data_IF_919908074697
#
_entry.id   IF_919908074697
#
_cell.length_a   1.000
_cell.length_b   1.000
_cell.length_c   1.000
_cell.angle_alpha   90.00
_cell.angle_beta   90.00
_cell.angle_gamma   90.00
#
_symmetry.space_group_name_H-M   'P 1'
#
loop_
_entity.id
_entity.type
_entity.pdbx_description
1 polymer ?
#
# COMPACT_ATOMS: atom_id res chain seq x y z
N UNK A 1 24.04 -55.38 56.17
CA UNK A 1 23.04 -54.90 57.02
C UNK A 1 23.01 -54.04 56.19
N UNK A 2 21.40 -54.00 55.26
CA UNK A 2 21.01 -53.09 54.64
C UNK A 2 20.26 -51.88 55.44
N UNK A 3 20.14 -50.59 54.58
CA UNK A 3 19.04 -49.89 54.52
C UNK A 3 18.50 -49.35 53.57
N UNK A 4 17.72 -49.50 52.89
CA UNK A 4 16.56 -48.89 51.64
C UNK A 4 15.92 -48.10 52.67
N UNK A 5 16.00 -46.41 52.18
CA UNK A 5 14.66 -45.74 51.71
C UNK A 5 14.70 -44.58 50.49
N UNK A 6 13.88 -44.61 50.27
CA UNK A 6 13.33 -43.91 48.58
C UNK A 6 13.37 -42.44 48.68
N UNK A 7 12.99 -41.76 46.97
CA UNK A 7 12.45 -40.74 46.80
C UNK A 7 12.95 -39.80 47.28
N UNK A 8 13.50 -38.43 46.49
CA UNK A 8 12.66 -38.61 45.55
C UNK A 8 12.78 -36.92 44.80
N UNK A 9 13.50 -36.62 43.29
CA UNK A 9 13.02 -35.68 42.41
C UNK A 9 13.63 -34.14 42.51
N UNK A 10 14.35 -33.80 41.88
CA UNK A 10 14.35 -32.37 41.58
C UNK A 10 15.32 -32.53 40.52
N UNK A 11 15.21 -33.07 38.88
CA UNK A 11 16.14 -32.68 37.71
C UNK A 11 15.54 -31.06 37.37
N UNK A 12 16.53 -29.99 37.79
CA UNK A 12 16.53 -28.67 37.48
C UNK A 12 16.70 -28.54 35.76
N UNK A 13 15.36 -28.46 35.33
CA UNK A 13 15.46 -28.25 33.79
C UNK A 13 15.96 -27.15 33.62
N UNK A 14 17.02 -26.43 33.23
CA UNK A 14 17.54 -25.01 33.28
C UNK A 14 17.64 -24.76 31.77
N UNK A 15 15.91 -24.74 31.29
CA UNK A 15 15.71 -24.59 30.00
C UNK A 15 16.42 -23.00 29.21
N UNK A 16 18.05 -23.12 28.82
CA UNK A 16 18.32 -22.23 28.35
C UNK A 16 16.88 -21.63 27.38
N UNK A 17 16.48 -20.41 27.93
CA UNK A 17 16.12 -19.31 26.57
C UNK A 17 17.14 -19.00 25.93
N UNK A 18 17.53 -19.65 24.61
CA UNK A 18 18.14 -18.44 23.97
C UNK A 18 17.56 -17.84 23.41
N UNK A 19 18.10 -16.66 23.97
CA UNK A 19 18.09 -14.95 23.62
C UNK A 19 18.07 -14.83 22.50
N UNK A 20 16.95 -14.62 21.87
CA UNK A 20 17.28 -14.52 20.36
C UNK A 20 17.80 -13.10 19.69
N UNK A 21 18.85 -12.75 18.99
CA UNK A 21 19.64 -11.49 19.13
C UNK A 21 18.23 -10.55 18.46
N UNK A 22 18.79 -9.45 18.83
CA UNK A 22 18.03 -8.29 18.53
C UNK A 22 17.84 -7.97 16.91
N UNK A 23 18.41 -8.78 16.22
CA UNK A 23 18.65 -8.62 14.99
C UNK A 23 17.72 -9.29 14.19
N UNK A 24 17.42 -10.60 14.94
CA UNK A 24 16.80 -12.37 14.41
C UNK A 24 15.53 -11.63 14.30
N UNK A 25 15.03 -11.30 15.87
CA UNK A 25 13.96 -10.59 16.28
C UNK A 25 13.52 -9.17 15.19
N UNK A 26 14.30 -8.46 14.78
CA UNK A 26 14.35 -7.55 13.77
C UNK A 26 13.33 -7.52 12.47
N UNK A 27 14.50 -9.03 12.37
CA UNK A 27 14.13 -9.77 10.63
C UNK A 27 12.94 -10.61 10.77
N UNK A 28 12.36 -11.35 11.87
CA UNK A 28 11.41 -11.61 12.14
C UNK A 28 9.85 -11.06 12.49
N UNK A 29 10.17 -9.29 12.96
CA UNK A 29 9.24 -8.57 12.97
C UNK A 29 8.81 -7.84 11.30
N UNK A 30 9.63 -7.57 10.23
CA UNK A 30 9.15 -7.49 9.37
C UNK A 30 8.63 -8.24 8.59
N UNK A 31 7.53 -8.68 8.70
CA UNK A 31 6.33 -9.19 7.97
C UNK A 31 6.61 -8.48 6.73
N UNK A 32 6.97 -8.74 5.40
CA UNK A 32 6.70 -8.48 4.61
C UNK A 32 5.01 -8.47 4.19
N UNK A 33 4.61 -7.96 4.87
CA UNK A 33 2.91 -7.92 4.17
C UNK A 33 2.87 -7.36 2.88
N UNK A 34 2.72 -7.77 1.69
CA UNK A 34 2.35 -7.45 0.80
C UNK A 34 0.97 -5.91 0.98
N UNK A 35 1.44 -4.94 0.44
CA UNK A 35 0.75 -3.50 0.69
C UNK A 35 -0.02 -3.53 0.05
N UNK A 36 -1.50 -3.13 1.03
CA UNK A 36 -2.47 -2.61 -0.35
C UNK A 36 -2.25 -1.01 -0.36
N UNK A 37 -2.47 -0.75 -1.44
CA UNK A 37 -1.86 0.56 -2.23
C UNK A 37 -2.62 1.84 -1.66
N UNK A 38 -3.69 1.92 -1.05
CA UNK A 38 -4.77 2.56 -0.50
C UNK A 38 -4.43 3.00 1.19
N UNK A 39 -3.65 1.70 1.79
CA UNK A 39 -4.26 1.73 3.42
C UNK A 39 -2.63 2.22 4.12
N UNK A 40 -1.50 0.79 3.66
CA UNK A 40 -0.82 0.68 4.02
C UNK A 40 0.60 1.63 3.69
N UNK A 41 0.35 2.03 1.97
CA UNK A 41 1.16 3.23 1.33
C UNK A 41 0.67 4.21 1.92
N UNK A 42 1.84 4.78 3.03
CA UNK A 42 2.25 5.96 3.51
C UNK A 42 1.76 7.34 2.14
N UNK A 43 1.17 8.18 2.65
CA UNK A 43 1.03 9.73 1.78
C UNK A 43 2.54 10.61 1.27
N UNK A 44 3.16 10.10 2.56
CA UNK A 44 4.56 10.90 2.29
C UNK A 44 4.83 12.06 2.97
N UNK A 45 6.03 12.12 3.42
CA UNK A 45 6.90 13.29 4.98
C UNK A 45 6.56 14.55 4.07
N UNK A 46 6.25 14.80 3.01
CA UNK A 46 6.11 16.33 2.24
C UNK A 46 4.78 16.61 2.02
N UNK A 47 3.75 15.54 2.63
CA UNK A 47 2.21 15.95 2.45
C UNK A 47 2.13 17.46 3.50
N UNK A 48 0.96 18.18 2.91
CA UNK A 48 0.04 18.22 1.50
C UNK A 48 0.88 18.63 0.47
N UNK A 49 2.20 19.14 0.63
CA UNK A 49 2.89 20.06 -0.64
C UNK A 49 3.13 18.68 -1.79
N UNK A 50 3.85 17.57 -1.12
CA UNK A 50 4.47 16.82 -2.41
C UNK A 50 4.16 15.61 -1.39
N UNK A 51 3.15 14.64 -2.14
CA UNK A 51 2.66 13.33 -1.95
C UNK A 51 2.96 12.22 -3.20
N UNK A 52 2.94 10.75 -2.26
CA UNK A 52 2.91 10.08 -3.17
C UNK A 52 1.76 9.70 -3.55
N UNK A 53 1.67 9.23 -5.29
CA UNK A 53 0.48 9.04 -5.99
C UNK A 53 0.63 7.63 -6.68
N UNK A 54 -0.43 7.15 -6.44
CA UNK A 54 -0.55 5.67 -6.88
C UNK A 54 -1.38 5.88 -8.76
N UNK A 55 -0.65 5.40 -9.53
CA UNK A 55 -1.02 5.63 -11.09
C UNK A 55 -1.82 3.97 -10.76
N UNK A 56 -3.09 4.43 -11.84
CA UNK A 56 -4.10 3.38 -12.23
C UNK A 56 -3.88 3.60 -13.50
N UNK A 57 -4.18 4.85 -14.48
CA UNK A 57 -4.23 4.69 -15.75
C UNK A 57 -2.62 5.50 -16.27
N UNK A 58 -2.16 4.66 -16.91
CA UNK A 58 -0.92 5.47 -17.93
C UNK A 58 -1.79 6.62 -18.89
N UNK A 59 -0.58 7.64 -19.22
CA UNK A 59 -1.11 8.45 -20.54
C UNK A 59 -1.25 7.90 -21.85
N UNK A 60 -2.02 8.44 -22.66
CA UNK A 60 -2.58 7.61 -23.66
C UNK A 60 -3.47 6.64 -23.55
N UNK A 61 -3.57 5.86 -22.18
CA UNK A 61 -4.61 4.56 -22.10
C UNK A 61 -5.97 5.22 -22.93
N UNK A 62 -6.48 3.69 -23.34
CA UNK A 62 -8.34 3.99 -23.34
C UNK A 62 -9.39 3.31 -22.16
N UNK A 63 -8.30 2.77 -21.88
CA UNK A 63 -8.52 1.50 -20.55
C UNK A 63 -9.22 2.32 -19.41
N UNK A 64 -10.28 2.57 -19.05
CA UNK A 64 -10.28 3.05 -17.34
C UNK A 64 -10.05 1.87 -16.52
N UNK A 65 -8.60 2.23 -15.76
CA UNK A 65 -8.45 1.29 -14.77
C UNK A 65 -9.20 2.03 -13.60
N UNK A 66 -9.18 0.94 -12.37
CA UNK A 66 -9.32 1.44 -11.13
C UNK A 66 -8.65 0.48 -9.98
N UNK A 67 -8.97 1.27 -8.71
CA UNK A 67 -8.58 0.14 -7.76
C UNK A 67 -9.66 -0.38 -7.49
N UNK A 68 -9.87 -1.32 -7.29
CA UNK A 68 -10.41 -1.98 -6.56
C UNK A 68 -10.13 -2.13 -4.77
N UNK A 69 -10.76 -1.60 -3.94
CA UNK A 69 -11.09 -1.30 -3.13
C UNK A 69 -10.85 -2.28 -1.94
N UNK A 70 -11.41 -3.68 -1.92
CA UNK A 70 -11.89 -4.83 -1.49
C UNK A 70 -10.22 -5.51 -1.32
N UNK A 71 -9.79 -5.35 -2.52
CA UNK A 71 -8.29 -6.52 -2.61
C UNK A 71 -6.80 -5.20 -3.42
N UNK A 72 -7.21 -4.38 -3.33
CA UNK A 72 -6.26 -3.45 -3.68
C UNK A 72 -5.53 -3.83 -4.78
N UNK A 73 -6.03 -4.66 -5.84
CA UNK A 73 -5.80 -5.01 -7.54
C UNK A 73 -6.31 -3.87 -7.96
N UNK A 74 -5.84 -3.59 -9.52
CA UNK A 74 -6.46 -2.83 -10.54
C UNK A 74 -7.45 -3.91 -11.31
N UNK A 75 -8.75 -3.65 -11.37
CA UNK A 75 -9.12 -3.94 -12.19
C UNK A 75 -9.56 -2.77 -12.79
N UNK A 76 -10.14 -3.52 -14.63
CA UNK A 76 -10.48 -2.48 -15.71
C UNK A 76 -11.91 -2.38 -15.13
N UNK A 77 -12.47 -1.36 -15.18
CA UNK A 77 -13.85 -0.49 -14.99
C UNK A 77 -14.60 -0.52 -16.21
N UNK A 78 -13.81 0.12 -17.20
CA UNK A 78 -14.73 -0.13 -18.78
C UNK A 78 -13.26 0.52 -19.54
N UNK A 79 -13.48 0.29 -21.09
CA UNK A 79 -12.92 0.86 -22.12
C UNK A 79 -13.85 2.34 -22.45
N UNK A 80 -13.29 3.09 -22.27
CA UNK A 80 -14.33 4.64 -22.77
C UNK A 80 -14.47 4.25 -24.39
N UNK A 81 -16.14 4.54 -24.10
CA UNK A 81 -17.36 4.69 -24.77
C UNK A 81 -16.44 5.92 -26.27
N UNK A 82 -16.05 6.67 -25.82
CA UNK A 82 -15.34 7.70 -27.53
C UNK A 82 -14.11 7.49 -27.83
N UNK A 83 -13.85 8.19 -28.86
CA UNK A 83 -12.54 7.99 -29.11
C UNK A 83 -11.58 9.03 -28.10
N UNK A 84 -11.58 9.00 -27.55
CA UNK A 84 -10.51 9.80 -26.47
C UNK A 84 -9.76 9.23 -26.20
N UNK A 85 -8.73 9.51 -24.76
CA UNK A 85 -7.53 8.75 -24.32
C UNK A 85 -7.48 9.56 -23.21
N UNK A 86 -6.73 9.40 -22.02
CA UNK A 86 -6.27 9.79 -20.56
C UNK A 86 -5.53 10.75 -21.60
N UNK A 87 -4.88 12.25 -21.01
CA UNK A 87 -3.99 12.93 -21.73
C UNK A 87 -2.75 13.05 -20.96
N UNK A 88 -3.08 12.47 -19.53
CA UNK A 88 -1.64 12.75 -17.96
C UNK A 88 -1.89 11.19 -17.91
N UNK A 89 -1.03 10.68 -16.95
CA UNK A 89 -1.15 9.46 -15.94
C UNK A 89 -2.11 9.94 -15.03
N UNK A 90 -2.74 9.04 -14.76
CA UNK A 90 -4.45 9.63 -13.36
C UNK A 90 -4.32 8.49 -12.55
N UNK A 91 -4.44 8.62 -11.42
CA UNK A 91 -4.72 7.97 -10.53
C UNK A 91 -5.01 8.96 -9.04
N UNK A 92 -4.64 7.95 -7.81
CA UNK A 92 -5.12 9.02 -6.45
C UNK A 92 -3.88 8.56 -5.36
N UNK A 93 -4.46 9.36 -4.71
CA UNK A 93 -3.34 9.56 -3.32
C UNK A 93 -3.81 8.76 -2.50
N UNK A 94 -2.87 8.15 -1.60
CA UNK A 94 -3.03 7.39 -0.90
C UNK A 94 -2.94 7.55 0.68
N UNK A 95 -3.92 6.99 1.46
CA UNK A 95 -4.57 7.08 2.76
C UNK A 95 -5.65 8.82 2.87
N UNK A 96 -6.30 8.55 1.83
CA UNK A 96 -6.98 10.09 1.77
C UNK A 96 -8.74 9.03 1.21
N UNK A 97 -9.25 10.30 1.69
CA UNK A 97 -11.03 9.98 1.11
C UNK A 97 -11.88 11.01 1.25
N UNK A 98 -12.18 11.07 0.38
CA UNK A 98 -13.86 11.69 -0.59
C UNK A 98 -14.95 12.01 -0.34
N UNK A 99 -15.65 12.62 -0.41
CA UNK A 99 -17.35 12.55 0.01
C UNK A 99 -17.76 11.14 -0.68
N UNK A 100 -17.74 11.03 -2.24
CA UNK A 100 -17.55 9.83 -2.65
C UNK A 100 -17.78 8.26 -2.63
N UNK A 101 -16.67 8.35 -1.19
CA UNK A 101 -16.04 7.15 -0.82
C UNK A 101 -14.69 6.42 -1.47
N UNK A 102 -13.69 7.34 -2.09
CA UNK A 102 -12.77 7.00 -3.42
C UNK A 102 -11.64 8.20 -2.27
N UNK A 103 -10.55 7.31 -2.65
CA UNK A 103 -9.48 8.55 -2.39
C UNK A 103 -9.34 9.62 -3.09
N UNK A 104 -9.24 10.64 -2.99
CA UNK A 104 -8.40 11.81 -3.83
C UNK A 104 -8.12 11.90 -5.05
N UNK A 105 -8.18 11.89 -6.41
CA UNK A 105 -7.98 11.78 -7.55
C UNK A 105 -7.02 12.73 -7.87
N UNK A 106 -5.75 12.46 -8.99
CA UNK A 106 -4.86 13.17 -9.42
C UNK A 106 -4.34 12.88 -10.38
N UNK A 107 -4.73 13.96 -11.19
CA UNK A 107 -3.59 14.32 -13.07
C UNK A 107 -1.93 14.47 -12.58
N UNK A 108 -1.17 13.65 -13.34
CA UNK A 108 0.33 13.63 -13.24
C UNK A 108 0.54 14.15 -14.37
N UNK A 109 1.28 15.29 -14.71
CA UNK A 109 2.09 15.72 -15.59
C UNK A 109 3.09 15.54 -15.52
N UNK A 110 3.38 14.58 -16.65
CA UNK A 110 5.04 14.06 -16.98
C UNK A 110 5.37 13.39 -18.53
N UNK A 111 6.44 13.51 -19.08
CA UNK A 111 7.07 13.23 -19.97
C UNK A 111 6.39 11.75 -20.56
N UNK A 112 6.82 11.03 -19.54
CA UNK A 112 6.89 9.47 -19.79
C UNK A 112 5.49 9.18 -19.58
N UNK A 113 4.66 7.65 -20.21
CA UNK A 113 3.72 7.06 -19.41
C UNK A 113 4.02 6.37 -18.50
N UNK A 114 3.03 5.95 -17.24
CA UNK A 114 3.48 5.28 -16.04
C UNK A 114 2.16 4.11 -15.87
N UNK A 115 2.92 3.00 -15.81
CA UNK A 115 2.34 1.54 -15.36
C UNK A 115 0.93 1.83 -14.28
N UNK A 116 0.15 1.31 -14.56
CA UNK A 116 -0.96 1.16 -13.29
C UNK A 116 -0.49 -0.24 -12.06
N UNK A 117 -0.94 0.64 -10.96
CA UNK A 117 -0.39 -0.15 -9.78
C UNK A 117 1.07 0.34 -9.51
N UNK A 118 1.75 0.91 -10.18
CA UNK A 118 3.22 1.80 -9.83
C UNK A 118 2.68 3.13 -8.90
N UNK A 119 3.57 3.36 -8.08
CA UNK A 119 3.49 4.95 -7.47
C UNK A 119 4.68 5.76 -7.73
N UNK A 120 4.47 6.77 -7.51
CA UNK A 120 5.36 7.93 -7.72
C UNK A 120 5.15 9.01 -6.77
N UNK A 121 6.41 10.23 -6.88
CA UNK A 121 5.96 11.47 -5.64
C UNK A 121 5.92 12.18 -7.09
N UNK A 122 4.12 13.19 -6.47
CA UNK A 122 4.11 14.19 -7.34
C UNK A 122 3.68 15.48 -6.53
N UNK A 123 3.76 16.96 -6.85
CA UNK A 123 3.67 17.91 -6.08
C UNK A 123 2.36 18.71 -6.73
N UNK A 124 1.29 19.42 -5.84
CA UNK A 124 0.10 19.53 -6.45
C UNK A 124 0.82 21.66 -6.93
N UNK A 125 0.17 21.50 -7.95
CA UNK A 125 0.04 22.97 -8.40
C UNK A 125 -0.77 23.36 -9.10
N UNK A 126 -2.25 22.66 -8.68
CA UNK A 126 -3.35 23.62 -8.82
C UNK A 126 -5.05 22.06 -8.36
N UNK A 127 -5.77 22.75 -8.54
CA UNK A 127 -7.24 22.09 -8.45
C UNK A 127 -8.11 22.44 -9.40
N UNK A 128 -8.50 21.08 -10.00
CA UNK A 128 -9.64 21.52 -10.95
C UNK A 128 -10.97 20.75 -10.46
N UNK A 129 -11.79 21.70 -9.83
CA UNK A 129 -13.13 21.77 -9.24
C UNK A 129 -14.16 21.11 -10.57
N UNK A 130 -14.40 19.66 -10.34
CA UNK A 130 -15.10 18.95 -11.00
C UNK A 130 -17.18 18.38 -10.68
N UNK A 131 -17.90 19.10 -11.47
CA UNK A 131 -19.16 18.13 -11.02
C UNK A 131 -19.46 17.03 -11.53
N UNK A 132 -19.16 15.66 -11.56
CA UNK A 132 -19.88 14.57 -12.03
C UNK A 132 -20.88 14.03 -11.41
N UNK A 133 -21.84 13.55 -13.00
CA UNK A 133 -23.05 13.29 -12.16
C UNK A 133 -23.07 11.20 -11.75
N UNK A 134 -22.90 10.77 -10.78
CA UNK A 134 -22.44 9.41 -10.49
C UNK A 134 -23.79 8.41 -11.23
#
# INVERSE_FOLDING_TARGET
MANKNERGSQRSSGSSRVALNERILSSMSRRSVAAHPWHDLEIGPGAPAVFNCVVEIGKGSKVKYELDKTTGLIKVDRVLYSSVVYPHNYGFIPRTLCEDSDPMDVLVLMQEPVLPGTFLRARAIGLMPMIDQV
#
